data_IF_772829255557
#
_entry.id   IF_772829255557
#
_cell.length_a   1.000
_cell.length_b   1.000
_cell.length_c   1.000
_cell.angle_alpha   90.00
_cell.angle_beta   90.00
_cell.angle_gamma   90.00
#
_symmetry.space_group_name_H-M   'P 1'
#
loop_
_entity.id
_entity.type
_entity.pdbx_description
1 polymer ?
#
# COMPACT_ATOMS: atom_id res chain seq x y z
N UNK A 1 19.07 2.82 -12.67
CA UNK A 1 18.03 2.10 -12.05
C UNK A 1 17.24 3.18 -11.02
N UNK A 2 15.76 2.86 -11.29
CA UNK A 2 15.08 3.86 -10.18
C UNK A 2 14.84 2.74 -8.82
N UNK A 3 15.17 3.56 -7.46
CA UNK A 3 14.79 2.82 -6.05
C UNK A 3 13.39 2.70 -6.53
N UNK A 4 13.28 1.18 -5.57
CA UNK A 4 11.93 0.86 -5.50
C UNK A 4 11.07 1.34 -4.04
N UNK A 5 9.73 2.03 -4.29
CA UNK A 5 9.04 2.08 -2.77
C UNK A 5 7.68 1.52 -2.69
N UNK A 6 6.80 1.30 -1.82
CA UNK A 6 6.01 0.08 -1.75
C UNK A 6 4.64 1.12 -0.96
N UNK A 7 3.36 1.42 -2.03
CA UNK A 7 2.45 1.88 -0.83
C UNK A 7 1.91 0.27 -0.68
N UNK A 8 1.33 0.83 0.74
CA UNK A 8 0.36 -0.26 1.65
C UNK A 8 -1.12 0.65 1.66
N UNK A 9 -2.09 1.19 0.77
CA UNK A 9 -2.89 1.46 1.20
C UNK A 9 -4.56 0.97 0.41
N UNK A 10 -5.41 1.78 0.41
CA UNK A 10 -6.99 1.29 -0.38
C UNK A 10 -6.79 1.75 -1.49
N UNK A 11 -7.62 1.29 -2.73
CA UNK A 11 -7.75 0.86 -4.06
C UNK A 11 -8.90 2.71 -4.16
N UNK A 12 -8.41 3.62 -5.31
CA UNK A 12 -9.68 4.86 -4.99
C UNK A 12 -9.51 4.85 -6.61
N UNK A 13 -10.67 4.21 -7.59
CA UNK A 13 -10.81 3.90 -9.19
C UNK A 13 -10.42 5.20 -9.71
N UNK A 14 -10.95 6.42 -9.36
CA UNK A 14 -10.54 7.79 -9.74
C UNK A 14 -8.98 8.45 -9.63
N UNK A 15 -8.09 7.58 -8.84
CA UNK A 15 -6.99 7.75 -9.29
C UNK A 15 -6.64 9.31 -8.65
N UNK A 16 -7.33 10.13 -7.89
CA UNK A 16 -7.15 11.04 -7.14
C UNK A 16 -6.40 10.93 -5.75
N UNK A 17 -6.56 9.43 -5.10
CA UNK A 17 -5.91 9.21 -3.63
C UNK A 17 -5.24 7.54 -3.99
N UNK A 18 -4.80 6.73 -2.75
CA UNK A 18 -5.46 5.90 -2.81
C UNK A 18 -3.58 5.03 -3.38
N UNK A 19 -3.77 3.84 -3.39
CA UNK A 19 -2.42 3.22 -4.32
C UNK A 19 -1.80 4.04 -5.98
N UNK A 20 -2.93 4.70 -6.14
CA UNK A 20 -3.32 5.11 -7.96
C UNK A 20 -2.09 6.39 -7.79
N UNK A 21 -2.66 7.54 -6.73
CA UNK A 21 -2.15 8.59 -6.56
C UNK A 21 -1.01 8.39 -5.92
N UNK A 22 -0.58 7.67 -4.62
CA UNK A 22 0.68 6.81 -4.18
C UNK A 22 1.84 6.75 -5.69
N UNK A 23 1.43 6.32 -6.31
CA UNK A 23 2.14 5.41 -7.58
C UNK A 23 2.46 6.12 -8.60
N UNK A 24 1.31 7.54 -8.64
CA UNK A 24 1.93 9.09 -9.50
C UNK A 24 2.67 9.77 -8.72
N UNK A 25 2.87 9.94 -7.74
CA UNK A 25 3.61 10.63 -6.57
C UNK A 25 5.10 10.40 -6.88
N UNK A 26 5.20 8.65 -6.55
CA UNK A 26 6.69 8.05 -6.27
C UNK A 26 7.24 8.24 -8.34
N UNK A 27 6.32 7.99 -9.02
CA UNK A 27 7.04 8.29 -10.21
C UNK A 27 7.45 9.37 -10.68
N UNK A 28 6.76 9.91 -10.28
CA UNK A 28 7.08 11.64 -10.66
C UNK A 28 8.24 12.20 -9.90
N UNK A 29 8.73 11.34 -9.02
CA UNK A 29 10.34 11.93 -8.32
C UNK A 29 11.13 10.55 -8.28
N UNK A 30 10.63 10.27 -9.71
CA UNK A 30 11.99 8.89 -10.20
C UNK A 30 12.11 7.58 -9.21
N UNK A 31 10.60 7.21 -8.61
CA UNK A 31 10.92 5.75 -7.78
C UNK A 31 9.64 5.25 -8.53
N UNK A 32 10.81 3.53 -8.89
CA UNK A 32 9.06 2.85 -9.04
C UNK A 32 8.61 2.58 -8.19
N UNK A 33 7.29 3.10 -8.15
CA UNK A 33 6.14 2.45 -6.97
C UNK A 33 5.64 1.30 -7.26
N UNK A 34 5.45 0.03 -6.21
CA UNK A 34 4.81 -1.09 -5.95
C UNK A 34 4.02 -0.25 -4.97
N UNK A 35 2.76 -1.36 -5.31
CA UNK A 35 1.95 -1.67 -4.44
C UNK A 35 0.65 -2.92 -4.30
N UNK A 36 0.08 -2.50 -2.76
CA UNK A 36 -0.51 -3.71 -1.82
C UNK A 36 -1.82 -2.86 -1.36
N UNK A 37 -2.73 -3.49 -1.83
CA UNK A 37 -4.20 -2.61 -1.96
C UNK A 37 -4.64 -3.73 -0.61
N UNK A 38 -4.81 -2.55 0.52
CA UNK A 38 -6.09 -2.52 2.00
C UNK A 38 -7.03 -2.57 1.47
N UNK A 39 -8.13 -1.66 0.67
CA UNK A 39 -9.22 -2.21 -0.06
C UNK A 39 -9.87 -1.89 -1.29
N UNK A 40 -10.73 -1.84 -1.34
CA UNK A 40 -11.06 -1.60 -2.86
C UNK A 40 -12.11 -0.66 -2.45
N UNK A 41 -12.40 0.51 -3.41
CA UNK A 41 -13.26 1.66 -3.33
C UNK A 41 -14.56 2.03 -3.52
N UNK A 42 -15.42 1.97 -3.39
CA UNK A 42 -16.24 2.84 -4.76
C UNK A 42 -16.52 4.25 -4.50
N UNK A 43 -15.51 4.97 -5.47
CA UNK A 43 -15.47 6.51 -4.92
C UNK A 43 -14.99 7.28 -6.13
N UNK A 44 -15.37 8.61 -6.45
CA UNK A 44 -14.98 9.48 -7.38
C UNK A 44 -14.59 10.42 -6.76
N UNK A 45 -14.22 11.88 -6.92
CA UNK A 45 -13.67 12.91 -6.39
C UNK A 45 -14.94 13.46 -5.60
N UNK A 46 -15.96 13.33 -5.84
CA UNK A 46 -16.99 14.21 -5.04
C UNK A 46 -17.88 12.82 -4.53
N UNK A 47 -17.77 11.64 -4.40
CA UNK A 47 -18.69 10.76 -3.61
C UNK A 47 -17.81 9.53 -3.42
N UNK A 48 -18.06 8.95 -1.98
CA UNK A 48 -17.61 7.67 -1.02
C UNK A 48 -18.51 6.83 -0.67
N UNK A 49 -19.22 5.37 -1.78
CA UNK A 49 -20.27 5.22 -1.76
C UNK A 49 -20.16 3.68 -0.60
N UNK A 50 -18.80 2.60 -0.85
CA UNK A 50 -18.46 1.66 -0.61
C UNK A 50 -17.35 1.47 -0.16
N UNK A 51 -16.56 0.65 0.88
CA UNK A 51 -15.14 0.19 0.94
C UNK A 51 -15.73 -1.55 0.96
N UNK A 52 -14.82 -2.29 0.53
CA UNK A 52 -14.57 -3.57 -0.04
C UNK A 52 -12.89 -3.87 1.08
N UNK A 53 -12.66 -4.05 2.56
CA UNK A 53 -12.07 -4.11 2.83
C UNK A 53 -11.08 -5.41 2.70
N UNK A 54 -9.65 -5.90 2.40
CA UNK A 54 -8.88 -6.74 1.94
C UNK A 54 -8.60 -7.35 3.26
N UNK A 55 -8.49 -8.59 3.25
CA UNK A 55 -8.24 -9.24 4.79
C UNK A 55 -6.78 -9.05 5.09
N UNK A 56 -6.05 -9.14 6.72
CA UNK A 56 -4.67 -8.71 6.33
C UNK A 56 -3.56 -10.01 5.91
N UNK A 57 -4.28 -11.23 5.91
CA UNK A 57 -3.28 -12.49 5.48
C UNK A 57 -3.53 -11.86 3.74
N UNK A 58 -4.08 -11.13 3.21
CA UNK A 58 -4.02 -11.41 1.62
C UNK A 58 -3.31 -9.92 1.45
N UNK A 59 -3.46 -8.86 2.72
CA UNK A 59 -2.48 -7.95 2.49
C UNK A 59 -0.91 -8.27 2.43
N UNK A 60 -0.67 -9.45 3.64
CA UNK A 60 0.32 -9.80 3.77
C UNK A 60 1.37 -10.28 2.49
N UNK A 61 0.42 -11.58 1.80
CA UNK A 61 0.87 -12.29 0.94
C UNK A 61 1.12 -11.15 -0.21
N UNK A 62 0.70 -9.94 -0.70
CA UNK A 62 0.36 -9.40 -1.52
C UNK A 62 2.02 -8.96 -1.43
N UNK A 63 2.23 -8.35 0.19
CA UNK A 63 3.48 -7.42 0.32
C UNK A 63 4.98 -8.28 0.53
N UNK A 64 4.28 -9.66 0.78
CA UNK A 64 5.67 -10.89 1.17
C UNK A 64 5.98 -11.35 -0.33
N UNK A 65 5.33 -11.42 -1.56
CA UNK A 65 5.63 -11.70 -3.03
C UNK A 65 6.41 -10.22 -3.54
N UNK A 66 5.93 -9.14 -3.19
CA UNK A 66 6.98 -7.90 -3.38
C UNK A 66 8.12 -7.96 -3.16
N UNK A 67 8.05 -8.00 -1.83
CA UNK A 67 9.21 -8.13 -1.10
C UNK A 67 10.23 -9.02 -1.51
N UNK A 68 9.91 -10.14 -2.13
CA UNK A 68 10.78 -11.89 -1.68
C UNK A 68 11.19 -11.19 -3.64
N UNK A 69 10.81 -10.52 -4.28
CA UNK A 69 11.63 -9.83 -5.48
C UNK A 69 12.10 -9.05 -5.48
N UNK A 70 11.91 -7.77 -4.59
CA UNK A 70 12.26 -5.97 -5.23
C UNK A 70 13.01 -6.03 -3.39
N UNK A 71 14.01 -4.99 -4.07
CA UNK A 71 14.64 -4.41 -2.44
C UNK A 71 14.12 -3.43 -2.34
N UNK A 72 12.88 -3.09 -1.31
CA UNK A 72 11.96 -2.00 -0.76
C UNK A 72 12.74 -1.53 0.26
N UNK A 73 13.12 -0.30 0.18
CA UNK A 73 14.01 0.30 1.53
C UNK A 73 13.02 1.06 2.30
N UNK A 74 11.62 1.64 1.53
CA UNK A 74 10.60 2.57 1.81
C UNK A 74 9.52 1.99 2.06
N UNK A 75 8.59 1.90 2.75
CA UNK A 75 7.09 1.66 2.92
C UNK A 75 6.17 3.05 3.56
N UNK A 76 5.09 3.04 2.16
CA UNK A 76 3.94 3.94 2.56
C UNK A 76 2.72 3.34 2.99
N UNK A 77 2.32 4.17 3.86
CA UNK A 77 1.11 2.94 4.34
C UNK A 77 -0.07 4.48 4.57
N UNK A 78 -0.98 3.69 4.13
CA UNK A 78 -2.24 4.92 3.99
C UNK A 78 -3.81 4.46 4.66
N UNK A 79 -4.93 4.20 3.83
CA UNK A 79 -5.89 3.80 4.22
C UNK A 79 -5.99 2.25 5.41
N UNK A 80 -6.20 1.98 6.44
CA UNK A 80 -5.84 0.21 6.71
C UNK A 80 -7.51 0.46 7.60
N UNK A 81 -8.12 -0.47 7.65
CA UNK A 81 -9.43 -0.87 7.93
C UNK A 81 -9.91 -0.34 9.73
N UNK A 82 -8.80 -0.65 10.65
CA UNK A 82 -8.57 -0.34 11.52
C UNK A 82 -7.10 -0.08 12.59
N UNK A 83 -6.99 0.12 13.60
CA UNK A 83 -6.18 0.29 14.50
C UNK A 83 -5.07 -1.02 14.93
N UNK A 84 -5.47 -1.91 15.69
CA UNK A 84 -5.59 -3.26 15.57
C UNK A 84 -5.12 -3.66 14.13
N UNK A 85 -5.67 -3.75 13.13
CA UNK A 85 -5.09 -4.50 11.43
C UNK A 85 -3.65 -3.79 11.02
N UNK A 86 -3.61 -2.14 11.86
CA UNK A 86 -2.10 -1.35 11.39
C UNK A 86 -1.51 -2.45 12.49
N UNK A 87 -1.28 -2.43 13.94
CA UNK A 87 -0.70 -2.90 14.83
C UNK A 87 0.13 -4.54 14.19
N UNK A 88 -1.30 -4.84 13.87
CA UNK A 88 -0.57 -6.26 13.10
C UNK A 88 0.04 -5.96 12.35
N UNK A 89 0.04 -5.46 11.39
CA UNK A 89 0.53 -5.03 9.88
C UNK A 89 1.82 -4.72 10.24
N UNK A 90 2.23 -3.90 11.06
CA UNK A 90 3.49 -3.32 11.34
C UNK A 90 4.80 -4.40 12.02
N UNK A 91 3.51 -4.53 13.01
CA UNK A 91 4.48 -5.86 13.53
C UNK A 91 4.72 -6.92 12.89
N UNK A 92 4.16 -7.34 11.93
CA UNK A 92 4.50 -8.49 10.80
C UNK A 92 5.66 -7.48 10.03
N UNK A 93 5.24 -6.55 9.54
CA UNK A 93 6.42 -5.79 8.57
C UNK A 93 7.91 -5.81 9.14
N UNK A 94 7.97 -5.25 10.18
CA UNK A 94 9.33 -5.40 11.21
C UNK A 94 9.88 -6.63 11.04
N UNK A 95 9.05 -7.67 11.49
CA UNK A 95 9.45 -9.28 10.81
C UNK A 95 10.80 -9.48 9.21
N UNK A 96 10.00 -9.01 8.41
CA UNK A 96 10.10 -9.24 6.86
C UNK A 96 11.32 -7.92 6.54
N UNK A 97 11.12 -6.72 7.08
CA UNK A 97 12.03 -5.79 6.62
C UNK A 97 12.30 -4.86 7.97
N UNK A 98 13.31 -4.98 8.64
CA UNK A 98 13.67 -4.48 10.17
C UNK A 98 13.93 -2.99 9.62
N UNK A 99 14.83 -2.63 8.42
CA UNK A 99 15.31 -1.72 8.11
C UNK A 99 14.24 -1.02 7.37
N UNK A 100 13.68 -0.96 6.93
CA UNK A 100 12.78 -0.77 5.51
C UNK A 100 11.98 0.80 6.67
N UNK A 101 12.24 2.34 6.33
CA UNK A 101 11.76 3.00 6.63
C UNK A 101 9.80 3.73 6.19
#
# INVERSE_FOLDING_TARGET
MRPYALTIAGFDPSAGAGVLADIKTLEANGVYGLAACTALTQQNDVAFERVNWVGLADIQDQVRLLLARFRVDFIKIGLIESLPVLGELLGWLRTQRPAAQ
#
